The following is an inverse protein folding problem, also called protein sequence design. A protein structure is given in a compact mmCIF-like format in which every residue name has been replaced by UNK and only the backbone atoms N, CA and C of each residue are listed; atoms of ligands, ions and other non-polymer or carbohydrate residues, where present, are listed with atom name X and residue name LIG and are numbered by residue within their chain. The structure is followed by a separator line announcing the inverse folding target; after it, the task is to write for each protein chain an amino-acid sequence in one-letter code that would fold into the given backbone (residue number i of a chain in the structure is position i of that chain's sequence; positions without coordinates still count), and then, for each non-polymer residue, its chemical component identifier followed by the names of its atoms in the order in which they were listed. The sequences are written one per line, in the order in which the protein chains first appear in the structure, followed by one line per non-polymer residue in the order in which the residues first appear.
data_IF_447449888991
#
_entry.id   IF_447449888991
#
_cell.length_a   1.000
_cell.length_b   1.000
_cell.length_c   1.000
_cell.angle_alpha   90.00
_cell.angle_beta   90.00
_cell.angle_gamma   90.00
#
_symmetry.space_group_name_H-M   'P 1'
#
loop_
_entity.id
_entity.type
_entity.pdbx_description
1 polymer ?
#
# COMPACT_ATOMS: atom_id res chain seq x y z
N UNK A 1 13.97 -18.88 -0.84
CA UNK A 1 14.97 -17.86 0.19
C UNK A 1 13.80 -18.19 1.29
N UNK A 2 14.54 -17.97 2.73
CA UNK A 2 14.29 -17.71 3.75
C UNK A 2 14.08 -16.33 3.97
N UNK A 3 12.75 -16.55 4.05
CA UNK A 3 12.39 -14.58 4.11
C UNK A 3 11.69 -14.08 5.26
N UNK A 4 11.99 -15.16 6.08
CA UNK A 4 11.95 -14.87 7.73
C UNK A 4 13.50 -14.08 8.13
N UNK A 5 14.86 -14.59 7.13
CA UNK A 5 15.84 -14.33 7.91
C UNK A 5 16.45 -12.64 7.55
N UNK A 6 17.47 -11.99 8.06
CA UNK A 6 17.89 -10.74 7.11
C UNK A 6 18.69 -11.44 6.38
N UNK A 7 19.26 -10.73 5.08
CA UNK A 7 20.40 -10.64 4.80
C UNK A 7 21.65 -10.26 4.68
N UNK A 8 22.71 -10.74 4.57
CA UNK A 8 23.82 -9.62 4.52
C UNK A 8 23.65 -8.14 4.48
N UNK A 9 24.49 -7.52 4.96
CA UNK A 9 24.41 -6.61 4.97
C UNK A 9 22.70 -5.36 5.00
N UNK A 10 22.01 -5.89 5.52
CA UNK A 10 20.59 -5.53 5.87
C UNK A 10 20.64 -4.78 7.43
N UNK A 11 19.92 -4.12 7.64
CA UNK A 11 19.84 -3.71 8.90
C UNK A 11 19.09 -4.38 9.72
N UNK A 12 19.40 -4.88 10.71
CA UNK A 12 18.85 -5.69 11.98
C UNK A 12 17.87 -4.95 12.84
N UNK A 13 17.07 -5.05 12.67
CA UNK A 13 15.74 -4.28 13.83
C UNK A 13 15.54 -4.99 15.03
N UNK A 14 16.04 -4.55 15.88
CA UNK A 14 15.86 -5.33 17.04
C UNK A 14 14.29 -5.04 17.76
N UNK A 15 12.99 -6.20 17.63
CA UNK A 15 11.86 -6.27 17.81
C UNK A 15 11.73 -7.45 18.44
N UNK A 16 11.13 -7.68 19.43
CA UNK A 16 9.75 -8.85 19.63
C UNK A 16 8.88 -8.94 18.54
N UNK A 17 8.16 -8.26 17.53
CA UNK A 17 7.12 -8.07 16.77
C UNK A 17 6.86 -9.73 15.90
N UNK A 18 8.04 -9.78 15.31
CA UNK A 18 8.48 -11.39 14.33
C UNK A 18 7.45 -12.21 14.98
N UNK A 19 7.70 -12.57 16.57
CA UNK A 19 7.68 -13.91 17.22
C UNK A 19 6.16 -13.44 18.07
N UNK A 20 5.90 -12.22 18.29
CA UNK A 20 4.02 -11.98 18.43
C UNK A 20 3.65 -12.33 17.63
N UNK A 21 4.00 -11.70 16.69
CA UNK A 21 3.04 -12.70 15.20
C UNK A 21 2.72 -14.08 14.66
N UNK A 22 4.15 -14.71 14.94
CA UNK A 22 4.25 -15.69 14.68
C UNK A 22 3.65 -16.50 15.87
N UNK A 23 3.34 -16.49 16.81
CA UNK A 23 3.13 -16.84 18.17
C UNK A 23 1.21 -16.80 17.74
N UNK A 24 0.69 -15.08 16.98
CA UNK A 24 -0.54 -15.29 17.71
C UNK A 24 -0.64 -16.43 16.22
N UNK A 25 -0.55 -15.95 15.23
CA UNK A 25 -0.88 -16.83 13.82
C UNK A 25 -0.62 -18.63 14.63
N UNK A 26 0.19 -19.12 15.00
CA UNK A 26 0.06 -20.93 15.30
C UNK A 26 -1.41 -20.01 16.16
N UNK A 27 -1.44 -19.71 16.84
CA UNK A 27 -2.73 -19.79 18.14
C UNK A 27 -4.43 -19.78 17.26
N UNK A 28 -4.20 -19.12 16.08
CA UNK A 28 -5.40 -18.43 15.50
C UNK A 28 -6.00 -19.95 14.65
N UNK A 29 -6.90 -20.27 15.73
CA UNK A 29 -7.41 -21.63 14.89
C UNK A 29 -9.32 -21.05 14.07
N UNK A 30 -8.92 -20.40 13.36
CA UNK A 30 -10.20 -20.11 12.14
C UNK A 30 -11.30 -20.68 11.99
N UNK A 31 -11.52 -21.82 12.24
CA UNK A 31 -12.40 -22.85 12.49
C UNK A 31 -13.03 -23.04 14.00
N UNK A 32 -12.83 -22.50 14.40
CA UNK A 32 -12.85 -22.41 16.39
C UNK A 32 -14.07 -21.13 16.31
N UNK A 33 -14.10 -20.60 15.70
CA UNK A 33 -15.29 -19.25 15.13
C UNK A 33 -16.75 -19.99 15.01
N UNK A 34 -17.70 -19.31 15.67
CA UNK A 34 -19.19 -19.83 15.73
C UNK A 34 -19.82 -18.82 15.38
N UNK A 35 -20.89 -19.08 14.51
CA UNK A 35 -22.19 -17.83 14.50
C UNK A 35 -22.16 -16.87 15.58
N UNK A 36 -22.28 -17.62 17.04
CA UNK A 36 -22.36 -16.17 18.04
C UNK A 36 -21.47 -15.76 18.29
N UNK A 37 -20.15 -16.02 17.99
CA UNK A 37 -19.23 -14.78 17.73
C UNK A 37 -18.98 -13.87 16.85
N UNK A 38 -19.88 -14.33 15.50
CA UNK A 38 -19.54 -13.31 14.85
C UNK A 38 -20.68 -12.69 14.94
N UNK A 39 -22.22 -12.75 15.42
CA UNK A 39 -22.95 -11.81 15.33
C UNK A 39 -22.66 -11.27 17.05
N UNK A 40 -21.98 -11.60 18.08
CA UNK A 40 -21.72 -10.75 19.26
C UNK A 40 -20.42 -9.58 18.26
N UNK A 41 -19.60 -10.09 17.16
CA UNK A 41 -18.63 -9.41 16.97
C UNK A 41 -19.29 -8.19 16.08
N UNK A 42 -20.44 -8.28 15.30
CA UNK A 42 -21.45 -7.71 14.62
C UNK A 42 -21.84 -6.70 15.15
N UNK A 43 -22.30 -7.04 16.78
CA UNK A 43 -23.09 -5.98 17.98
C UNK A 43 -22.32 -5.03 18.62
N UNK A 44 -20.62 -4.89 18.41
CA UNK A 44 -19.71 -4.47 18.57
C UNK A 44 -19.71 -2.48 17.83
N UNK A 45 -19.97 -1.88 18.36
CA UNK A 45 -19.93 -0.30 17.61
C UNK A 45 -18.04 -0.56 17.26
N UNK A 46 -17.02 -0.77 18.22
CA UNK A 46 -15.41 -0.80 18.11
C UNK A 46 -14.93 -2.36 18.52
N UNK A 47 -15.31 -2.60 16.32
CA UNK A 47 -13.87 -4.16 16.53
C UNK A 47 -12.87 -4.19 17.44
N UNK A 48 -12.54 -5.36 18.31
CA UNK A 48 -11.54 -5.29 18.58
C UNK A 48 -10.51 -6.61 17.35
N UNK A 49 -9.88 -6.92 17.88
CA UNK A 49 -9.58 -7.97 17.48
C UNK A 49 -9.18 -9.74 17.26
N UNK A 50 -10.43 -9.78 18.26
CA UNK A 50 -11.18 -11.21 18.52
C UNK A 50 -12.19 -11.12 17.66
N UNK A 51 -12.84 -10.02 17.39
CA UNK A 51 -13.75 -9.83 15.94
C UNK A 51 -13.67 -9.60 15.00
N UNK A 52 -12.15 -9.17 14.66
CA UNK A 52 -11.65 -9.10 13.40
C UNK A 52 -11.27 -10.60 13.06
N UNK A 53 -11.22 -11.38 13.79
CA UNK A 53 -10.58 -13.16 13.82
C UNK A 53 -11.73 -13.74 13.77
N UNK A 54 -13.17 -13.38 14.65
CA UNK A 54 -14.24 -13.84 14.29
C UNK A 54 -14.72 -14.30 12.41
N UNK A 55 -14.88 -12.66 12.04
CA UNK A 55 -14.96 -12.12 10.96
C UNK A 55 -14.24 -12.83 9.48
N UNK A 56 -13.38 -12.72 10.09
CA UNK A 56 -11.92 -13.49 9.03
C UNK A 56 -12.60 -15.34 9.04
N UNK A 57 -13.16 -16.00 9.73
CA UNK A 57 -13.74 -17.40 10.11
C UNK A 57 -14.52 -17.57 9.08
N UNK A 58 -14.69 -19.39 8.86
CA UNK A 58 -15.95 -19.63 7.73
C UNK A 58 -17.32 -19.87 8.21
N UNK A 59 -17.46 -19.23 9.69
CA UNK A 59 -18.86 -18.66 10.17
C UNK A 59 -19.30 -17.44 9.94
N UNK A 60 -18.35 -16.59 9.46
CA UNK A 60 -18.57 -14.86 8.77
C UNK A 60 -19.19 -14.86 7.69
N UNK A 61 -19.75 -16.52 6.69
CA UNK A 61 -19.94 -16.56 5.24
C UNK A 61 -21.29 -15.90 5.24
N UNK A 62 -22.16 -16.32 6.26
CA UNK A 62 -23.63 -16.13 6.21
C UNK A 62 -24.22 -14.52 6.52
N UNK A 63 -22.94 -13.92 7.08
CA UNK A 63 -23.07 -12.36 7.45
C UNK A 63 -22.44 -11.33 6.98
N UNK A 64 -22.03 -12.07 6.05
CA UNK A 64 -21.06 -11.04 4.94
C UNK A 64 -21.87 -9.93 4.45
N UNK A 65 -23.46 -9.81 4.01
CA UNK A 65 -24.32 -8.65 3.62
C UNK A 65 -24.10 -7.90 4.60
N UNK A 66 -24.26 -8.16 6.23
CA UNK A 66 -24.66 -7.56 7.60
C UNK A 66 -23.23 -6.83 7.68
N UNK A 67 -22.25 -7.74 7.51
CA UNK A 67 -20.43 -6.89 7.72
C UNK A 67 -20.79 -5.94 6.40
N UNK A 68 -20.92 -6.23 5.69
CA UNK A 68 -20.92 -4.84 4.49
C UNK A 68 -22.13 -3.95 4.45
N UNK A 69 -22.64 -4.10 5.22
CA UNK A 69 -23.66 -2.64 5.90
C UNK A 69 -23.27 -1.72 7.13
N UNK A 70 -22.39 -2.22 7.84
CA UNK A 70 -22.11 -1.92 8.74
C UNK A 70 -20.52 -1.32 8.81
N UNK A 71 -19.90 -2.01 7.56
CA UNK A 71 -18.54 -1.07 7.39
C UNK A 71 -19.10 -0.24 6.09
N UNK A 72 -20.40 -0.15 5.41
CA UNK A 72 -20.21 1.06 4.42
C UNK A 72 -20.82 2.76 5.82
N UNK A 73 -21.93 2.07 6.39
CA UNK A 73 -22.06 2.43 8.19
C UNK A 73 -21.00 3.83 8.29
N UNK A 74 -19.71 2.65 8.81
CA UNK A 74 -18.89 3.27 9.35
C UNK A 74 -18.14 4.45 8.64
N UNK A 75 -17.90 3.86 7.34
CA UNK A 75 -17.40 3.97 6.44
C UNK A 75 -17.99 5.55 5.83
N UNK A 76 -19.32 5.64 5.62
CA UNK A 76 -20.13 7.25 5.78
C UNK A 76 -19.59 7.68 6.93
N UNK A 77 -20.07 7.14 7.92
CA UNK A 77 -19.71 8.42 9.06
C UNK A 77 -18.18 9.14 9.38
N UNK A 78 -17.37 8.22 8.84
CA UNK A 78 -15.90 8.71 9.04
C UNK A 78 -15.54 9.83 7.67
N UNK A 79 -15.50 9.34 6.60
CA UNK A 79 -15.47 9.34 5.25
C UNK A 79 -16.82 10.42 4.24
N UNK A 80 -18.02 9.98 4.65
CA UNK A 80 -19.09 10.98 3.98
C UNK A 80 -19.48 10.06 2.46
N UNK A 81 -19.83 11.03 1.34
CA UNK A 81 -19.56 9.91 0.25
C UNK A 81 -18.60 10.16 -0.31
N UNK A 82 -17.47 10.65 -0.13
CA UNK A 82 -16.32 11.36 -0.65
C UNK A 82 -15.77 10.15 -1.37
N UNK A 83 -15.28 10.04 -2.67
CA UNK A 83 -14.30 9.03 -3.28
C UNK A 83 -13.35 9.71 -4.17
N UNK A 84 -11.98 9.54 -3.49
CA UNK A 84 -10.93 9.45 -4.63
C UNK A 84 -10.56 8.78 -4.94
N UNK A 85 -10.11 9.51 -6.49
CA UNK A 85 -10.02 8.53 -7.74
C UNK A 85 -8.52 9.04 -8.00
N UNK A 86 -7.70 8.79 -8.23
CA UNK A 86 -6.48 8.59 -8.80
C UNK A 86 -5.83 7.51 -9.98
N UNK A 87 -4.88 8.08 -10.26
CA UNK A 87 -4.31 6.78 -11.41
C UNK A 87 -2.60 7.03 -10.78
N UNK A 88 -1.96 5.66 -11.05
CA UNK A 88 -0.38 5.26 -10.85
C UNK A 88 0.23 5.64 -12.13
N UNK A 89 1.31 6.57 -11.75
CA UNK A 89 2.53 6.58 -12.66
C UNK A 89 3.85 6.02 -12.58
N UNK A 90 4.41 4.96 -12.94
CA UNK A 90 5.19 4.62 -12.58
C UNK A 90 6.56 5.20 -13.52
N UNK A 91 6.95 6.02 -13.18
CA UNK A 91 7.77 7.19 -13.74
C UNK A 91 9.56 6.02 -13.59
N UNK A 92 10.43 5.17 -12.53
CA UNK A 92 11.09 4.53 -12.44
C UNK A 92 10.97 3.22 -12.31
N UNK A 93 11.53 2.08 -12.58
CA UNK A 93 11.02 0.55 -12.18
C UNK A 93 12.66 0.35 -11.74
N UNK A 94 13.40 1.10 -11.90
CA UNK A 94 14.78 0.43 -11.15
C UNK A 94 15.09 -0.01 -9.58
N UNK A 95 15.36 -0.81 -8.83
CA UNK A 95 15.07 -0.84 -7.82
C UNK A 95 16.26 -1.49 -7.01
N UNK A 96 17.08 -1.37 -5.88
CA UNK A 96 17.82 -2.13 -5.39
C UNK A 96 17.74 -3.09 -3.99
N UNK A 97 16.20 -2.97 -4.09
CA UNK A 97 15.19 -4.00 -2.80
C UNK A 97 15.09 -5.43 -3.34
N UNK A 98 15.05 -6.19 -2.36
CA UNK A 98 14.61 -7.59 -2.38
C UNK A 98 13.47 -7.89 -2.10
N UNK A 99 12.57 -7.85 -2.00
CA UNK A 99 11.15 -7.59 -1.18
C UNK A 99 10.65 -8.57 -1.86
N UNK A 100 10.11 -9.73 -1.25
CA UNK A 100 9.66 -10.78 -2.08
C UNK A 100 8.37 -10.99 -2.49
N UNK A 101 7.72 -9.96 -2.65
CA UNK A 101 6.17 -9.49 -3.09
C UNK A 101 6.31 -8.55 -4.36
N UNK A 102 7.18 -8.37 -4.19
CA UNK A 102 7.70 -6.60 -5.35
C UNK A 102 8.13 -7.14 -6.66
N UNK A 103 7.12 -6.78 -7.38
CA UNK A 103 7.68 -7.05 -9.20
C UNK A 103 9.14 -6.44 -9.26
N UNK A 104 9.34 -5.39 -8.79
CA UNK A 104 10.74 -4.50 -9.04
C UNK A 104 11.93 -5.15 -8.18
N UNK A 105 11.62 -5.96 -7.15
CA UNK A 105 12.82 -6.74 -6.80
C UNK A 105 13.97 -6.92 -7.32
N UNK A 106 15.26 -6.53 -6.87
CA UNK A 106 16.17 -6.23 -7.66
C UNK A 106 16.48 -7.36 -8.84
N UNK A 107 16.29 -8.95 -8.40
CA UNK A 107 16.83 -10.43 -8.30
C UNK A 107 15.49 -10.43 -9.58
N UNK A 108 14.38 -10.33 -9.89
CA UNK A 108 13.65 -9.58 -10.79
C UNK A 108 14.00 -9.85 -12.27
N UNK A 109 14.03 -10.64 -13.72
CA UNK A 109 14.60 -10.52 -14.74
C UNK A 109 12.96 -9.56 -15.27
N UNK A 110 13.40 -8.83 -15.24
CA UNK A 110 12.15 -7.38 -16.04
C UNK A 110 12.95 -6.16 -16.94
N UNK A 111 12.11 -5.44 -17.55
CA UNK A 111 12.49 -4.62 -18.36
C UNK A 111 12.56 -3.59 -17.40
N UNK A 112 13.60 -2.93 -17.29
CA UNK A 112 13.61 -1.70 -16.16
C UNK A 112 13.73 -0.35 -17.27
N UNK A 113 13.48 0.44 -16.74
CA UNK A 113 13.31 2.04 -17.13
C UNK A 113 12.68 2.95 -16.74
N UNK A 114 13.75 3.93 -16.63
CA UNK A 114 13.42 5.07 -16.50
C UNK A 114 12.98 6.35 -17.29
N UNK A 115 11.85 7.09 -17.07
CA UNK A 115 11.29 8.01 -17.74
C UNK A 115 11.94 9.05 -18.06
N UNK A 116 12.07 9.88 -19.47
CA UNK A 116 13.02 10.80 -19.05
C UNK A 116 11.75 12.28 -18.97
N UNK A 117 12.07 13.41 -18.52
CA UNK A 117 11.00 13.83 -18.22
C UNK A 117 9.57 14.57 -19.36
N UNK A 118 10.40 14.63 -20.79
CA UNK A 118 9.67 14.81 -21.84
C UNK A 118 8.35 13.61 -21.92
N UNK A 119 8.53 12.47 -21.62
CA UNK A 119 8.02 10.80 -21.48
C UNK A 119 6.88 10.70 -20.29
N UNK A 120 7.44 11.86 -19.25
CA UNK A 120 7.10 12.12 -17.77
C UNK A 120 5.69 12.51 -18.69
N UNK A 121 5.76 14.43 -18.99
CA UNK A 121 5.08 15.42 -19.54
C UNK A 121 4.14 14.62 -20.18
N UNK A 122 4.38 13.85 -21.18
CA UNK A 122 3.45 13.15 -22.20
C UNK A 122 1.87 12.39 -21.49
N UNK A 123 3.14 11.61 -20.82
CA UNK A 123 2.23 10.35 -20.23
C UNK A 123 1.19 11.17 -18.85
N UNK A 124 1.64 12.37 -18.52
CA UNK A 124 0.84 12.88 -17.68
C UNK A 124 -0.36 13.69 -18.57
N UNK A 125 0.16 14.32 -19.58
CA UNK A 125 -1.08 14.77 -20.54
C UNK A 125 -2.23 14.11 -21.06
N UNK A 126 -1.62 12.45 -21.24
CA UNK A 126 -2.98 11.43 -21.37
C UNK A 126 -3.72 11.50 -20.10
N UNK A 127 -2.81 11.64 -19.52
CA UNK A 127 -3.83 11.06 -18.27
C UNK A 127 -4.76 11.98 -17.66
N UNK A 128 -4.23 12.94 -17.89
CA UNK A 128 -5.07 14.28 -17.81
C UNK A 128 -6.15 14.84 -18.18
N UNK A 129 -5.99 14.06 -19.23
CA UNK A 129 -7.40 14.19 -20.92
C UNK A 129 -8.60 13.76 -20.68
N UNK A 130 -8.49 12.37 -19.39
CA UNK A 130 -9.12 11.37 -19.13
C UNK A 130 -10.32 11.64 -18.24
N UNK A 131 -9.92 13.26 -17.78
CA UNK A 131 -10.04 14.14 -16.38
C UNK A 131 -10.23 13.20 -15.26
N UNK A 132 -9.09 12.63 -14.86
CA UNK A 132 -8.27 12.48 -13.78
C UNK A 132 -7.83 13.74 -13.24
N UNK A 133 -7.95 14.27 -12.20
CA UNK A 133 -7.72 15.54 -11.39
C UNK A 133 -6.22 14.87 -10.25
N UNK A 134 -6.10 13.47 -9.82
CA UNK A 134 -5.08 12.98 -8.82
C UNK A 134 -4.24 12.16 -9.85
N UNK A 135 -2.86 12.01 -8.86
CA UNK A 135 -1.87 11.24 -9.77
C UNK A 135 -1.24 10.68 -8.64
N UNK A 136 -0.50 9.69 -8.70
CA UNK A 136 0.17 8.82 -7.78
C UNK A 136 1.40 8.45 -8.56
N UNK A 137 2.63 9.10 -8.16
CA UNK A 137 4.43 8.90 -8.38
C UNK A 137 4.88 8.13 -7.62
N UNK A 138 5.22 7.05 -8.24
CA UNK A 138 5.66 6.28 -8.28
C UNK A 138 7.42 5.42 -8.92
N UNK A 139 7.99 5.10 -7.85
CA UNK A 139 9.48 4.82 -8.07
C UNK A 139 9.84 3.16 -7.88
N UNK A 140 10.83 2.34 -7.48
CA UNK A 140 11.25 1.67 -7.08
C UNK A 140 12.35 2.28 -6.07
N UNK A 141 13.35 1.63 -5.45
CA UNK A 141 14.33 2.51 -4.82
C UNK A 141 15.75 2.32 -5.50
N UNK A 142 16.16 3.47 -5.51
CA UNK A 142 17.58 3.67 -6.17
C UNK A 142 18.02 4.98 -6.83
N UNK A 143 18.87 5.31 -5.83
CA UNK A 143 19.12 6.22 -5.87
C UNK A 143 20.34 7.28 -6.95
N UNK A 144 20.63 5.96 -7.87
CA UNK A 144 21.49 6.54 -9.30
C UNK A 144 20.38 6.65 -10.14
N UNK A 145 19.09 6.03 -9.84
CA UNK A 145 17.94 6.15 -11.52
C UNK A 145 16.86 7.10 -10.84
N UNK A 146 16.49 6.79 -9.46
CA UNK A 146 15.18 7.84 -9.28
C UNK A 146 15.54 8.67 -7.98
N UNK A 147 16.29 9.59 -8.32
CA UNK A 147 17.61 10.44 -6.54
C UNK A 147 15.92 11.20 -6.79
N UNK A 148 16.33 11.87 -5.81
CA UNK A 148 15.04 13.55 -5.19
C UNK A 148 15.49 14.40 -6.08
N UNK A 149 16.09 14.31 -6.56
CA UNK A 149 15.96 15.46 -7.57
C UNK A 149 14.45 15.43 -9.18
N UNK A 150 15.21 14.41 -9.69
CA UNK A 150 14.77 13.45 -10.64
C UNK A 150 13.19 13.53 -10.28
N UNK A 151 12.44 13.14 -8.85
CA UNK A 151 11.02 12.88 -8.23
C UNK A 151 10.95 14.28 -8.60
N UNK A 152 11.25 15.21 -7.38
CA UNK A 152 11.01 16.53 -7.75
C UNK A 152 10.22 17.13 -8.62
N UNK A 153 11.64 17.01 -9.43
CA UNK A 153 11.19 17.63 -11.41
C UNK A 153 10.03 17.16 -11.63
N UNK A 154 9.42 15.58 -11.35
CA UNK A 154 8.48 14.88 -11.58
C UNK A 154 7.11 15.57 -11.11
N UNK A 155 7.54 15.86 -10.20
CA UNK A 155 6.01 16.35 -8.89
C UNK A 155 5.94 18.01 -9.96
N UNK A 156 6.66 18.59 -9.70
CA UNK A 156 7.00 19.98 -10.44
C UNK A 156 6.17 19.55 -12.06
N UNK A 157 6.45 18.71 -13.22
CA UNK A 157 5.48 18.63 -14.18
C UNK A 157 4.26 18.28 -13.87
N UNK A 158 3.81 17.20 -12.48
CA UNK A 158 2.53 17.15 -12.33
C UNK A 158 1.60 17.83 -12.18
N UNK A 159 2.14 19.39 -11.45
CA UNK A 159 1.40 20.43 -10.71
C UNK A 159 1.05 21.17 -11.95
N UNK A 160 1.44 21.10 -12.97
CA UNK A 160 1.28 21.79 -14.66
C UNK A 160 -0.73 20.75 -14.58
N UNK A 161 -0.84 19.38 -14.19
CA UNK A 161 -1.76 19.04 -14.94
C UNK A 161 -2.67 18.03 -13.37
N UNK A 162 -2.32 18.30 -12.55
CA UNK A 162 -3.56 18.12 -11.21
C UNK A 162 -3.61 18.33 -10.46
N UNK A 163 -4.72 18.49 -9.61
CA UNK A 163 -4.87 18.88 -8.17
C UNK A 163 -3.92 18.51 -7.21
N UNK A 164 -3.81 16.82 -7.24
CA UNK A 164 -3.67 16.74 -5.52
C UNK A 164 -2.50 15.47 -6.78
N UNK A 165 -1.53 15.08 -5.67
CA UNK A 165 0.00 14.45 -6.27
C UNK A 165 0.38 14.23 -4.93
N UNK A 166 0.26 12.83 -5.20
CA UNK A 166 0.40 11.66 -4.18
C UNK A 166 2.15 11.15 -4.54
N UNK A 167 3.04 11.29 -3.83
CA UNK A 167 4.49 9.97 -4.37
C UNK A 167 4.02 8.86 -3.07
N UNK A 168 4.73 7.50 -3.60
CA UNK A 168 4.98 6.47 -3.10
C UNK A 168 6.34 5.99 -3.84
N UNK A 169 6.86 6.03 -3.01
CA UNK A 169 8.72 6.41 -3.40
C UNK A 169 9.69 5.35 -1.64
N UNK A 170 10.49 5.61 -2.21
CA UNK A 170 11.62 4.85 -0.93
C UNK A 170 11.81 6.35 0.16
N UNK A 171 12.17 5.77 1.51
CA UNK A 171 12.41 6.72 2.54
C UNK A 171 13.34 8.12 2.29
N UNK A 172 12.76 9.45 2.24
CA UNK A 172 13.67 10.26 2.02
C UNK A 172 13.86 10.54 3.62
N UNK A 173 14.91 11.62 4.05
CA UNK A 173 15.33 12.75 4.51
C UNK A 173 14.48 14.08 4.68
N UNK A 174 13.83 14.56 5.53
CA UNK A 174 13.59 15.63 6.14
C UNK A 174 14.38 16.63 5.15
N UNK A 175 15.89 16.68 4.95
CA UNK A 175 16.36 17.62 4.27
C UNK A 175 16.76 17.70 2.82
N UNK A 176 16.21 16.22 2.21
CA UNK A 176 15.85 16.07 0.97
C UNK A 176 15.33 16.38 -0.03
N UNK A 177 14.28 16.74 0.91
CA UNK A 177 12.70 17.63 0.06
C UNK A 177 12.18 18.64 0.18
N UNK A 178 13.32 19.68 0.63
CA UNK A 178 13.15 21.27 1.02
C UNK A 178 13.81 21.80 -0.41
#
# INVERSE_FOLDING_TARGET
ADHMKYMDGMQVIESDIKDKVLKAMGEYDYNSYTAADVERALSHETCSIEDFKAFLSPAAAPYLEQMARKAEEITKNHFGNTVYIFTPLYIANYCQNYCIYCGFNCYNNIRRKKLNFQEIEHEMQVIAKTGMEEILLLTGESRKYSDVEYIGEAVKIAQKYFKNIGIEIYPVDRKSVV
#
